data_IF_264945767692
#
_entry.id   IF_264945767692
#
_cell.length_a   1.000
_cell.length_b   1.000
_cell.length_c   1.000
_cell.angle_alpha   90.00
_cell.angle_beta   90.00
_cell.angle_gamma   90.00
#
_symmetry.space_group_name_H-M   'P 1'
#
loop_
_entity.id
_entity.type
_entity.pdbx_description
1 polymer ?
#
# COMPACT_ATOMS: atom_id res chain seq x y z
N UNK A 1 -20.09 7.24 -6.74
CA UNK A 1 -19.70 8.21 -7.00
C UNK A 1 -20.08 9.40 -8.02
N UNK A 2 -19.88 10.76 -7.66
CA UNK A 2 -21.07 11.44 -8.27
C UNK A 2 -19.65 13.27 -8.56
N UNK A 3 -19.58 13.21 -9.77
CA UNK A 3 -18.45 14.37 -10.00
C UNK A 3 -19.27 15.80 -9.88
N UNK A 4 -19.74 16.15 -8.97
CA UNK A 4 -20.58 17.35 -8.95
C UNK A 4 -19.48 18.70 -8.55
N UNK A 5 -18.24 18.54 -8.37
CA UNK A 5 -17.34 19.22 -7.95
C UNK A 5 -16.49 19.46 -9.57
N UNK A 6 -17.17 19.21 -10.43
CA UNK A 6 -16.39 19.70 -12.34
C UNK A 6 -17.15 21.17 -12.56
N UNK A 7 -16.74 22.02 -11.44
CA UNK A 7 -17.42 23.04 -12.84
C UNK A 7 -17.23 23.73 -13.73
N UNK A 8 -17.99 24.57 -14.91
CA UNK A 8 -17.73 25.03 -15.85
C UNK A 8 -16.56 25.87 -15.69
N UNK A 9 -16.35 26.86 -14.97
CA UNK A 9 -15.19 27.35 -14.41
C UNK A 9 -13.82 27.31 -14.16
N UNK A 10 -13.78 25.63 -13.67
CA UNK A 10 -12.98 24.93 -13.61
C UNK A 10 -12.19 24.15 -15.02
N UNK A 11 -12.96 23.90 -15.67
CA UNK A 11 -12.39 22.97 -17.09
C UNK A 11 -11.48 23.90 -17.64
N UNK A 12 -10.97 25.21 -17.88
CA UNK A 12 -9.95 26.15 -18.65
C UNK A 12 -9.05 25.87 -17.83
N UNK A 13 -9.03 25.71 -17.12
CA UNK A 13 -7.22 25.44 -15.28
C UNK A 13 -6.85 24.24 -15.46
N UNK A 14 -7.18 23.38 -16.74
CA UNK A 14 -7.14 22.11 -16.91
C UNK A 14 -6.28 21.93 -18.45
N UNK A 15 -6.26 23.40 -18.71
CA UNK A 15 -5.49 23.53 -20.39
C UNK A 15 -4.62 23.52 -20.30
N UNK A 16 -3.78 24.17 -19.73
CA UNK A 16 -1.94 23.61 -19.56
C UNK A 16 -1.59 22.47 -18.75
N UNK A 17 -2.62 21.60 -18.22
CA UNK A 17 -2.01 20.03 -17.76
C UNK A 17 -0.98 19.51 -18.79
N UNK A 18 -0.48 18.53 -18.67
CA UNK A 18 0.54 17.70 -19.37
C UNK A 18 -0.80 16.56 -19.91
N UNK A 19 -1.27 15.75 -18.98
CA UNK A 19 -2.29 15.24 -19.04
C UNK A 19 -3.40 15.51 -18.70
N UNK A 20 -4.11 16.84 -19.14
CA UNK A 20 -5.55 17.02 -18.94
C UNK A 20 -6.42 16.62 -18.14
N UNK A 21 -7.60 16.11 -18.44
CA UNK A 21 -9.03 15.47 -17.34
C UNK A 21 -8.74 14.18 -17.49
N UNK A 22 -7.87 13.28 -16.68
CA UNK A 22 -7.65 11.67 -16.90
C UNK A 22 -8.77 11.17 -15.88
N UNK A 23 -10.10 11.40 -15.29
CA UNK A 23 -11.04 10.99 -14.92
C UNK A 23 -12.06 10.69 -15.89
N UNK A 24 -12.88 9.98 -16.28
CA UNK A 24 -13.84 8.99 -17.14
C UNK A 24 -14.54 9.91 -16.86
N UNK A 25 -15.37 9.43 -15.40
CA UNK A 25 -16.54 10.93 -15.39
C UNK A 25 -16.47 12.64 -14.80
N UNK A 26 -15.39 12.83 -14.70
CA UNK A 26 -15.43 14.37 -14.54
C UNK A 26 -14.95 14.74 -16.53
N UNK A 27 -14.07 13.61 -17.17
CA UNK A 27 -13.87 14.11 -18.63
C UNK A 27 -15.52 14.60 -19.26
N UNK A 28 -16.73 13.58 -19.02
CA UNK A 28 -17.77 13.61 -19.24
C UNK A 28 -18.42 14.50 -19.18
N UNK A 29 -18.48 15.22 -17.95
CA UNK A 29 -18.82 16.34 -16.91
C UNK A 29 -18.06 17.86 -18.12
N UNK A 30 -16.57 17.34 -17.76
CA UNK A 30 -16.05 18.62 -18.51
C UNK A 30 -16.95 19.09 -20.20
N UNK A 31 -17.09 17.94 -20.96
CA UNK A 31 -17.58 17.82 -22.29
C UNK A 31 -18.78 18.49 -22.50
N UNK A 32 -19.92 18.07 -21.62
CA UNK A 32 -21.37 18.40 -21.34
C UNK A 32 -21.21 19.94 -20.71
N UNK A 33 -20.34 20.22 -19.93
CA UNK A 33 -20.76 21.80 -19.46
C UNK A 33 -19.92 22.83 -20.95
N UNK A 34 -18.93 22.33 -21.30
CA UNK A 34 -18.61 23.01 -22.82
C UNK A 34 -19.69 23.48 -23.49
N UNK A 35 -20.02 21.68 -23.83
CA UNK A 35 -21.37 21.58 -25.01
C UNK A 35 -22.70 22.90 -25.09
N UNK A 36 -22.57 22.99 -23.40
CA UNK A 36 -23.53 23.60 -22.97
C UNK A 36 -23.84 25.21 -22.87
N UNK A 37 -22.16 25.54 -22.42
CA UNK A 37 -21.75 26.59 -22.17
C UNK A 37 -22.66 26.61 -20.22
N UNK A 38 -23.05 25.62 -19.64
CA UNK A 38 -23.86 25.64 -18.22
C UNK A 38 -22.99 25.12 -17.47
N UNK A 39 -23.59 25.12 -16.12
CA UNK A 39 -23.27 25.12 -14.98
C UNK A 39 -23.41 23.79 -14.96
N UNK A 40 -22.48 22.50 -14.48
CA UNK A 40 -22.79 21.27 -14.01
C UNK A 40 -24.17 21.00 -13.36
N UNK A 41 -24.77 20.36 -14.11
CA UNK A 41 -26.25 20.22 -13.88
C UNK A 41 -26.29 19.14 -12.34
N UNK A 42 -25.35 18.41 -11.86
CA UNK A 42 -25.10 17.61 -11.00
C UNK A 42 -24.37 18.88 -9.70
N UNK A 43 -23.72 20.11 -9.73
CA UNK A 43 -23.73 21.32 -9.00
C UNK A 43 -24.84 21.68 -8.79
N UNK A 44 -25.84 22.30 -10.07
CA UNK A 44 -27.10 22.93 -9.58
C UNK A 44 -28.11 21.88 -9.01
N UNK A 45 -28.22 20.71 -9.35
CA UNK A 45 -29.04 20.07 -8.59
C UNK A 45 -29.06 18.98 -7.45
N UNK A 46 -27.58 19.69 -7.15
CA UNK A 46 -27.26 18.50 -5.85
C UNK A 46 -27.91 18.66 -4.21
N UNK A 47 -28.59 19.30 -4.04
CA UNK A 47 -29.83 19.32 -3.01
C UNK A 47 -31.09 18.17 -3.30
N UNK A 48 -31.30 18.32 -4.68
CA UNK A 48 -32.65 17.67 -5.21
C UNK A 48 -32.00 15.48 -5.01
N UNK A 49 -30.46 15.69 -5.66
CA UNK A 49 -29.91 14.47 -5.74
C UNK A 49 -29.82 13.99 -3.74
N UNK A 50 -29.33 14.77 -3.07
CA UNK A 50 -28.91 14.57 -1.49
C UNK A 50 -30.54 14.03 -1.03
N UNK A 51 -31.85 14.60 -1.34
CA UNK A 51 -33.37 14.09 -1.33
C UNK A 51 -33.63 12.38 -1.46
N UNK A 52 -33.16 12.17 -2.82
CA UNK A 52 -33.07 11.33 -3.28
C UNK A 52 -32.12 10.40 -2.86
N UNK A 53 -30.82 10.57 -1.98
CA UNK A 53 -29.89 9.54 -1.63
C UNK A 53 -30.72 9.47 -0.23
N UNK A 54 -31.00 10.00 0.72
CA UNK A 54 -31.42 10.11 1.83
C UNK A 54 -32.57 9.66 1.90
N UNK A 55 -33.49 9.47 0.87
CA UNK A 55 -34.72 7.90 1.14
C UNK A 55 -34.01 6.61 1.04
N UNK A 56 -32.99 6.19 0.96
CA UNK A 56 -32.77 5.03 0.61
C UNK A 56 -31.02 4.93 1.32
N UNK A 57 -30.65 6.00 1.94
CA UNK A 57 -29.53 5.54 3.12
C UNK A 57 -28.06 5.71 2.13
N UNK A 58 -28.02 6.50 0.95
CA UNK A 58 -26.95 6.18 0.11
C UNK A 58 -26.09 7.17 0.43
N UNK A 59 -24.67 6.77 0.76
CA UNK A 59 -23.58 7.41 1.04
C UNK A 59 -22.67 8.50 -0.17
N UNK A 60 -22.89 9.74 -0.08
CA UNK A 60 -21.98 10.27 -1.25
C UNK A 60 -20.64 9.75 -1.37
N UNK A 61 -19.62 9.49 -2.43
CA UNK A 61 -18.75 9.32 -2.78
C UNK A 61 -18.18 10.63 -3.81
N UNK A 62 -17.92 12.20 -3.32
CA UNK A 62 -18.09 13.05 -4.22
C UNK A 62 -16.72 12.75 -5.26
N UNK A 63 -16.61 12.65 -6.49
CA UNK A 63 -15.43 11.95 -7.30
C UNK A 63 -14.49 13.26 -7.56
N UNK A 64 -13.63 12.99 -7.62
CA UNK A 64 -12.40 13.72 -8.06
C UNK A 64 -11.98 14.03 -9.60
N UNK A 65 -12.97 14.76 -10.49
CA UNK A 65 -13.19 14.61 -11.91
C UNK A 65 -12.02 15.76 -12.08
N UNK A 66 -11.40 16.26 -11.50
CA UNK A 66 -10.00 16.99 -12.07
C UNK A 66 -8.85 16.35 -11.28
N UNK A 67 -8.43 15.51 -10.80
CA UNK A 67 -7.76 14.63 -10.22
C UNK A 67 -6.50 14.85 -10.91
N UNK A 68 -5.39 14.33 -10.96
CA UNK A 68 -3.84 14.51 -11.53
C UNK A 68 -3.51 13.61 -12.15
N UNK A 69 -3.45 12.82 -13.63
CA UNK A 69 -3.39 12.07 -14.39
C UNK A 69 -1.52 11.63 -14.64
N UNK A 70 -1.16 13.27 -13.89
CA UNK A 70 0.68 12.48 -14.17
C UNK A 70 1.44 13.67 -13.07
N UNK A 71 2.38 13.23 -12.60
CA UNK A 71 3.30 13.94 -11.69
C UNK A 71 3.37 15.09 -11.88
N UNK A 72 3.55 15.79 -12.98
CA UNK A 72 3.60 16.84 -13.59
C UNK A 72 2.58 17.90 -12.94
N UNK A 73 1.05 17.41 -13.11
CA UNK A 73 -0.18 17.82 -12.85
C UNK A 73 -0.57 17.86 -11.63
N UNK A 74 0.20 17.03 -10.70
CA UNK A 74 -0.10 17.38 -9.01
C UNK A 74 -0.07 18.37 -8.22
N UNK A 75 -1.13 18.58 -7.61
CA UNK A 75 -1.36 19.66 -6.33
C UNK A 75 -1.50 21.35 -7.29
N UNK A 76 -2.11 21.00 -8.91
CA UNK A 76 -1.99 22.49 -9.16
C UNK A 76 -3.50 22.84 -9.22
N UNK A 77 -3.87 24.39 -9.75
CA UNK A 77 -5.03 24.96 -9.60
C UNK A 77 -6.76 24.50 -9.58
N UNK A 78 -6.77 23.42 -10.74
CA UNK A 78 -7.73 22.65 -10.88
C UNK A 78 -7.85 21.60 -10.13
N UNK A 79 -7.09 20.97 -9.74
CA UNK A 79 -7.50 19.96 -8.49
C UNK A 79 -7.90 20.54 -7.25
N UNK A 80 -7.08 21.47 -6.55
CA UNK A 80 -7.76 22.12 -5.48
C UNK A 80 -8.92 23.40 -5.39
N UNK A 81 -9.46 23.76 -6.81
CA UNK A 81 -10.72 24.54 -7.14
C UNK A 81 -11.60 23.44 -6.80
N UNK A 82 -11.67 22.13 -7.38
CA UNK A 82 -12.50 20.86 -6.92
C UNK A 82 -12.69 20.96 -5.67
N UNK A 83 -11.60 20.54 -5.27
CA UNK A 83 -11.39 20.02 -3.76
C UNK A 83 -12.20 20.90 -2.80
N UNK A 84 -12.38 22.38 -2.93
CA UNK A 84 -12.66 23.02 -2.40
C UNK A 84 -14.50 23.08 -2.28
N UNK A 85 -14.66 23.24 -3.75
CA UNK A 85 -15.82 22.61 -3.97
C UNK A 85 -16.93 21.68 -3.45
N UNK A 86 -15.32 20.36 -3.57
CA UNK A 86 -16.14 19.08 -2.46
C UNK A 86 -16.46 19.71 -0.77
N UNK A 87 -15.61 20.69 -0.54
CA UNK A 87 -15.87 21.24 0.87
C UNK A 87 -17.47 21.46 0.86
N UNK A 88 -17.21 22.51 0.33
CA UNK A 88 -19.06 23.01 -0.30
C UNK A 88 -20.08 21.46 -0.15
N UNK A 89 -20.31 21.16 -0.75
CA UNK A 89 -21.37 20.15 -1.04
C UNK A 89 -21.31 19.11 0.15
N UNK A 90 -19.82 18.89 1.03
CA UNK A 90 -20.03 18.33 1.80
C UNK A 90 -21.18 18.50 2.81
N UNK A 91 -21.21 20.04 3.03
CA UNK A 91 -21.84 20.94 3.92
C UNK A 91 -23.59 20.88 3.46
N UNK A 92 -23.73 20.63 2.18
CA UNK A 92 -25.18 20.89 1.95
C UNK A 92 -25.63 19.67 1.74
N UNK A 93 -24.77 18.29 1.91
CA UNK A 93 -25.33 17.08 1.88
C UNK A 93 -25.39 16.73 3.60
N UNK A 94 -24.50 17.43 4.36
CA UNK A 94 -24.64 17.14 5.68
C UNK A 94 -25.90 17.72 6.53
N UNK A 95 -26.45 19.17 6.00
CA UNK A 95 -27.41 19.68 6.37
C UNK A 95 -28.95 18.71 5.90
N UNK A 96 -28.55 17.91 4.63
CA UNK A 96 -29.97 17.47 4.30
C UNK A 96 -30.15 15.69 5.19
N UNK A 97 -28.75 15.23 5.78
CA UNK A 97 -28.31 14.41 6.53
C UNK A 97 -27.99 13.09 5.70
N UNK A 98 -27.36 13.40 4.88
CA UNK A 98 -26.16 12.14 4.24
C UNK A 98 -25.18 12.04 3.93
N UNK A 99 -24.46 10.85 4.47
CA UNK A 99 -23.29 10.52 4.61
C UNK A 99 -22.77 10.84 3.19
N UNK A 100 -21.13 11.45 3.43
CA UNK A 100 -20.10 11.63 2.42
C UNK A 100 -19.07 11.12 3.13
N UNK A 101 -17.94 11.21 2.21
CA UNK A 101 -16.59 10.58 1.83
C UNK A 101 -15.66 11.32 0.29
N UNK A 102 -14.87 11.81 0.63
CA UNK A 102 -14.24 12.92 -0.26
C UNK A 102 -13.65 11.70 -1.13
N UNK A 103 -13.30 11.77 -2.62
CA UNK A 103 -12.16 11.25 -3.24
C UNK A 103 -11.01 11.87 -3.85
N UNK A 104 -10.01 11.50 -3.95
CA UNK A 104 -8.35 12.16 -3.81
C UNK A 104 -7.97 11.81 -4.91
N UNK A 105 -6.55 12.47 -5.16
CA UNK A 105 -5.62 12.19 -6.34
C UNK A 105 -5.24 10.93 -6.95
N UNK A 106 -4.89 10.76 -7.80
CA UNK A 106 -4.09 9.59 -9.05
C UNK A 106 -2.86 9.73 -8.40
N UNK A 107 -2.00 10.47 -9.49
CA UNK A 107 -0.45 10.88 -9.51
C UNK A 107 -0.20 12.14 -8.59
N UNK A 108 0.70 11.41 -7.64
CA UNK A 108 1.30 12.84 -6.85
C UNK A 108 2.73 12.00 -6.22
N UNK A 109 3.37 12.98 -6.60
CA UNK A 109 4.92 12.68 -5.88
C UNK A 109 5.50 12.81 -4.32
N UNK A 110 5.80 11.72 -3.87
CA UNK A 110 5.83 11.58 -2.54
C UNK A 110 5.85 12.82 -1.73
N UNK A 111 6.71 13.77 -1.96
CA UNK A 111 6.78 15.11 -0.95
C UNK A 111 5.82 15.69 -1.25
N UNK A 112 4.77 15.68 -2.02
CA UNK A 112 3.47 16.43 -2.29
C UNK A 112 2.13 15.48 -1.67
N UNK A 113 1.98 14.22 -1.18
CA UNK A 113 1.36 13.69 -0.42
C UNK A 113 0.50 14.41 0.86
N UNK A 114 1.41 14.94 1.78
CA UNK A 114 1.16 15.16 2.89
C UNK A 114 0.03 15.95 2.85
N UNK A 115 0.57 17.43 1.96
CA UNK A 115 -0.05 18.34 1.23
C UNK A 115 -1.83 18.02 1.08
N UNK A 116 -1.43 17.23 0.21
CA UNK A 116 -2.99 17.25 -0.33
C UNK A 116 -4.09 16.28 1.36
N UNK A 117 -3.45 15.83 1.58
CA UNK A 117 -4.30 15.39 3.21
C UNK A 117 -4.31 16.33 3.82
N UNK A 118 -3.69 17.43 4.46
CA UNK A 118 -3.52 18.41 5.16
C UNK A 118 -5.10 19.24 4.32
N UNK A 119 -4.80 19.80 3.32
CA UNK A 119 -5.89 20.26 2.80
C UNK A 119 -7.24 19.90 2.53
N UNK A 120 -7.31 18.75 2.42
CA UNK A 120 -8.60 17.72 2.03
C UNK A 120 -9.13 18.09 3.94
N UNK A 121 -8.61 17.74 4.74
CA UNK A 121 -8.78 17.92 6.24
C UNK A 121 -9.48 19.42 6.44
N UNK A 122 -8.58 20.60 5.77
CA UNK A 122 -8.84 21.89 5.94
C UNK A 122 -10.64 21.97 5.01
N UNK A 123 -10.60 21.72 3.63
CA UNK A 123 -11.15 22.18 2.54
C UNK A 123 -12.86 21.33 2.95
N UNK A 124 -12.66 19.88 3.67
CA UNK A 124 -13.69 19.08 3.75
C UNK A 124 -14.31 18.67 5.01
N UNK A 125 -13.61 19.87 5.94
CA UNK A 125 -14.20 19.42 7.35
C UNK A 125 -13.95 17.95 8.18
N UNK A 126 -12.74 17.26 7.66
CA UNK A 126 -12.23 16.12 8.40
C UNK A 126 -13.48 14.51 7.72
N UNK A 127 -14.01 15.30 6.46
CA UNK A 127 -14.94 13.94 6.13
C UNK A 127 -13.87 12.75 5.27
N UNK A 128 -14.44 11.37 5.65
CA UNK A 128 -13.47 10.58 5.24
C UNK A 128 -13.17 10.62 3.69
N UNK A 129 -11.83 10.42 3.69
CA UNK A 129 -10.86 10.63 2.22
C UNK A 129 -11.11 9.23 1.64
N UNK A 130 -11.03 9.04 0.34
CA UNK A 130 -11.16 7.85 -0.75
C UNK A 130 -9.83 8.15 -1.93
N UNK A 131 -8.67 7.18 -2.10
CA UNK A 131 -7.64 7.84 -2.72
C UNK A 131 -7.50 6.63 -3.91
N UNK A 132 -7.58 7.16 -5.17
CA UNK A 132 -6.57 6.44 -6.37
C UNK A 132 -4.97 6.49 -6.06
N UNK A 133 -4.46 5.42 -4.96
CA UNK A 133 -3.05 5.26 -4.80
C UNK A 133 -2.97 6.52 -3.55
N UNK A 134 -2.08 7.38 -3.88
CA UNK A 134 -1.22 7.68 -5.15
C UNK A 134 -0.18 6.98 -6.05
N UNK A 135 0.18 7.09 -7.21
CA UNK A 135 0.80 6.75 -8.03
C UNK A 135 2.00 8.17 -7.83
N UNK A 136 2.99 7.70 -7.06
CA UNK A 136 4.69 8.10 -6.50
C UNK A 136 5.40 9.03 -8.36
N UNK A 137 5.02 7.60 -9.25
CA UNK A 137 6.15 7.92 -10.22
C UNK A 137 5.43 7.50 -11.33
N UNK A 138 5.70 7.81 -12.71
CA UNK A 138 4.47 7.65 -13.98
C UNK A 138 5.42 6.41 -14.83
N UNK A 139 6.97 6.49 -14.17
CA UNK A 139 7.74 5.56 -15.02
C UNK A 139 7.64 4.00 -15.00
N UNK A 140 6.23 3.54 -14.12
CA UNK A 140 6.35 1.44 -13.49
C UNK A 140 5.06 1.05 -14.28
N UNK A 141 4.73 1.76 -15.60
CA UNK A 141 3.66 0.92 -16.15
C UNK A 141 3.75 -0.96 -16.13
N UNK A 142 2.78 -1.71 -16.07
CA UNK A 142 3.30 -2.94 -15.46
C UNK A 142 3.43 -3.07 -13.99
N UNK A 143 4.15 -1.69 -13.31
CA UNK A 143 3.88 -2.09 -11.98
C UNK A 143 3.38 -0.94 -11.43
N UNK A 144 2.34 -0.25 -11.85
CA UNK A 144 1.82 0.44 -10.75
C UNK A 144 1.15 0.46 -9.71
N UNK A 145 0.63 -1.12 -9.39
CA UNK A 145 0.36 -1.31 -8.18
C UNK A 145 1.40 -0.66 -7.13
N UNK A 146 2.55 -1.11 -7.31
CA UNK A 146 3.89 -1.01 -6.51
C UNK A 146 3.82 0.59 -6.44
N UNK A 147 4.36 1.49 -7.60
CA UNK A 147 4.32 2.96 -7.56
C UNK A 147 3.28 2.73 -5.98
N UNK A 148 2.00 3.07 -6.51
CA UNK A 148 0.60 2.77 -5.86
C UNK A 148 1.01 2.61 -4.39
N UNK A 149 0.57 1.57 -3.93
CA UNK A 149 0.89 0.87 -2.49
C UNK A 149 1.90 1.81 -1.99
N UNK A 150 3.04 2.47 -2.02
CA UNK A 150 3.97 3.50 -2.01
C UNK A 150 3.24 4.81 -1.03
N UNK A 151 2.55 5.27 -2.45
CA UNK A 151 1.69 6.10 -2.34
C UNK A 151 0.47 5.94 -1.17
N UNK A 152 -0.42 5.09 -1.23
CA UNK A 152 -1.55 4.82 -0.54
C UNK A 152 -0.94 4.64 0.87
N UNK A 153 0.15 3.79 1.22
CA UNK A 153 0.52 3.80 2.86
C UNK A 153 0.81 4.87 3.47
N UNK A 154 1.79 6.02 2.47
CA UNK A 154 1.79 7.23 3.40
C UNK A 154 0.59 8.15 3.58
N UNK A 155 -0.58 8.26 2.29
CA UNK A 155 -1.55 8.97 2.69
C UNK A 155 -2.35 8.23 3.22
N UNK A 156 -2.52 7.19 3.79
CA UNK A 156 -3.23 6.33 4.66
C UNK A 156 -2.68 6.72 5.87
N UNK A 157 -1.60 6.77 6.32
CA UNK A 157 -0.63 7.20 7.27
C UNK A 157 -1.21 8.34 7.75
N UNK A 158 -0.62 9.63 6.82
CA UNK A 158 -1.43 10.69 7.09
C UNK A 158 -3.08 10.67 7.70
N UNK A 159 -3.66 9.85 7.31
CA UNK A 159 -5.30 9.89 7.78
C UNK A 159 -5.86 9.70 6.68
N UNK A 160 -5.93 8.93 5.36
CA UNK A 160 -6.87 9.07 4.17
C UNK A 160 -7.99 7.38 4.82
N UNK A 161 -8.83 7.84 5.07
CA UNK A 161 -9.91 6.40 5.11
C UNK A 161 -9.87 5.56 4.60
N UNK A 162 -10.19 5.13 3.16
CA UNK A 162 -10.18 4.02 2.35
C UNK A 162 -8.87 4.70 1.00
N UNK A 163 -8.93 3.04 0.75
CA UNK A 163 -7.72 3.12 -0.27
C UNK A 163 -7.81 2.43 -1.78
N UNK A 164 -8.40 3.23 -2.64
CA UNK A 164 -8.84 2.67 -3.74
C UNK A 164 -7.47 2.10 -4.84
N UNK A 165 -7.67 1.07 -5.11
CA UNK A 165 -6.67 -0.06 -5.62
C UNK A 165 -6.24 -0.15 -6.78
N UNK A 166 -5.06 -0.15 -7.03
CA UNK A 166 -4.70 -0.09 -8.69
C UNK A 166 -3.78 -1.66 -8.70
N UNK A 167 -4.11 -1.98 -10.13
CA UNK A 167 -4.01 -2.83 -10.35
C UNK A 167 -2.34 -3.13 -11.25
N UNK A 168 -1.47 -4.20 -11.47
CA UNK A 168 -0.54 -4.21 -12.56
C UNK A 168 -0.65 -3.64 -13.74
N UNK A 169 -1.82 -3.56 -14.13
CA UNK A 169 -2.38 -3.83 -15.73
C UNK A 169 -2.94 -2.09 -15.85
N UNK A 170 -3.01 -1.27 -15.20
CA UNK A 170 -3.34 0.33 -14.73
C UNK A 170 -2.39 0.73 -16.09
N UNK A 171 -3.04 1.73 -16.68
CA UNK A 171 -2.36 2.49 -17.80
C UNK A 171 -2.04 1.22 -19.11
N UNK A 172 -2.21 0.18 -19.00
CA UNK A 172 -2.33 -0.80 -20.40
C UNK A 172 -3.09 -1.57 -20.79
N UNK A 173 -4.46 -2.06 -19.86
CA UNK A 173 -5.15 -2.69 -19.96
C UNK A 173 -6.31 -3.40 -18.96
N UNK A 174 -7.46 -4.07 -19.08
CA UNK A 174 -8.53 -4.58 -18.10
C UNK A 174 -7.72 -5.49 -17.30
N UNK A 175 -7.66 -5.64 -16.21
CA UNK A 175 -7.46 -6.66 -15.28
C UNK A 175 -7.87 -7.93 -15.40
N UNK A 176 -7.03 -8.91 -15.35
CA UNK A 176 -7.71 -10.73 -14.97
C UNK A 176 -7.44 -10.59 -13.90
N UNK A 177 -8.00 -12.04 -13.38
CA UNK A 177 -8.66 -12.53 -12.08
C UNK A 177 -6.59 -12.41 -10.98
N UNK A 178 -5.43 -12.77 -12.00
CA UNK A 178 -4.40 -12.80 -10.87
C UNK A 178 -3.93 -11.05 -10.75
N UNK A 179 -4.52 -10.48 -11.45
CA UNK A 179 -3.90 -8.80 -11.31
C UNK A 179 -4.52 -7.86 -10.43
N UNK A 180 -6.30 -8.83 -10.12
CA UNK A 180 -7.25 -8.51 -9.08
C UNK A 180 -6.09 -8.65 -7.97
N UNK A 181 -5.78 -10.10 -7.86
CA UNK A 181 -5.24 -10.56 -6.18
C UNK A 181 -4.46 -9.56 -6.09
N UNK A 182 -3.42 -9.16 -7.06
CA UNK A 182 -1.92 -8.49 -7.05
C UNK A 182 -2.35 -7.03 -6.32
N UNK A 183 -3.21 -6.28 -6.87
CA UNK A 183 -3.48 -5.24 -6.64
C UNK A 183 -4.13 -5.22 -4.61
N UNK A 184 -5.24 -6.27 -4.82
CA UNK A 184 -5.51 -6.23 -3.41
C UNK A 184 -4.69 -6.60 -2.47
N UNK A 185 -3.86 -7.74 -2.74
CA UNK A 185 -2.49 -7.67 -1.54
C UNK A 185 -2.02 -6.42 -1.08
N UNK A 186 -1.17 -5.95 -2.86
CA UNK A 186 -0.42 -4.78 -2.23
C UNK A 186 -1.65 -3.63 -1.95
N UNK A 187 -2.63 -3.83 -1.81
CA UNK A 187 -2.92 -2.06 -0.91
C UNK A 187 -3.51 -2.82 0.58
N UNK A 188 -3.74 -3.88 0.54
CA UNK A 188 -3.66 -4.63 2.51
C UNK A 188 -2.71 -4.25 2.55
N UNK A 189 -1.28 -4.67 2.01
CA UNK A 189 -0.02 -4.05 2.52
C UNK A 189 0.17 -2.75 2.93
N UNK A 190 -0.41 -1.88 2.42
CA UNK A 190 -0.74 -0.33 1.78
C UNK A 190 -1.16 0.05 3.44
N UNK A 191 -2.43 -0.31 3.79
CA UNK A 191 -3.19 0.03 4.18
C UNK A 191 -2.57 -0.71 6.00
N UNK A 192 -2.18 -1.81 5.71
CA UNK A 192 -1.83 -2.47 7.21
C UNK A 192 -0.08 -1.53 7.49
N UNK A 193 0.71 -1.27 6.81
CA UNK A 193 1.88 -0.20 6.69
C UNK A 193 1.08 0.85 7.35
N UNK A 194 0.12 1.77 6.86
CA UNK A 194 -0.46 3.04 7.65
C UNK A 194 -1.06 2.93 8.76
N UNK A 195 -1.87 1.78 9.01
CA UNK A 195 -2.36 1.35 10.96
C UNK A 195 -1.25 1.11 11.58
N UNK A 196 -0.39 0.52 11.10
CA UNK A 196 1.42 0.32 11.74
C UNK A 196 1.87 2.40 11.97
N UNK A 197 1.71 2.95 11.32
CA UNK A 197 2.23 3.89 11.37
C UNK A 197 1.41 4.94 12.13
N UNK A 198 0.30 4.93 12.05
CA UNK A 198 -0.72 5.83 12.98
C UNK A 198 -0.75 4.81 14.59
N UNK A 199 0.10 3.85 14.56
CA UNK A 199 -0.11 3.38 15.72
C UNK A 199 -1.82 2.72 16.04
N UNK A 200 -2.30 2.27 15.15
CA UNK A 200 -3.66 1.60 15.58
C UNK A 200 -3.59 0.62 16.68
N UNK A 201 -4.04 0.62 17.78
CA UNK A 201 -4.90 -1.00 18.35
C UNK A 201 -4.45 -1.76 17.82
N UNK A 202 -3.42 -2.45 18.26
CA UNK A 202 -3.47 -4.28 17.69
C UNK A 202 -3.06 -4.80 16.42
N UNK A 203 -2.82 -3.46 15.56
CA UNK A 203 -1.86 -3.77 14.36
C UNK A 203 -0.59 -4.40 14.41
N UNK A 204 0.31 -4.05 15.31
CA UNK A 204 1.85 -4.51 15.73
C UNK A 204 1.38 -6.10 15.90
N UNK A 205 0.33 -6.16 16.84
CA UNK A 205 0.03 -7.82 16.95
C UNK A 205 0.26 -8.49 15.97
N UNK A 206 0.05 -8.47 14.72
CA UNK A 206 -0.28 -9.13 13.74
C UNK A 206 1.54 -9.49 13.16
N UNK A 207 1.79 -8.25 13.13
CA UNK A 207 3.62 -8.32 12.79
C UNK A 207 4.03 -9.57 14.05
N UNK A 208 3.95 -8.96 14.98
CA UNK A 208 4.46 -9.78 15.90
C UNK A 208 4.53 -11.00 16.08
N UNK A 209 3.60 -11.47 15.73
CA UNK A 209 2.88 -12.70 15.26
C UNK A 209 3.90 -13.62 14.51
N UNK A 210 3.61 -12.76 13.60
CA UNK A 210 4.42 -13.59 11.93
C UNK A 210 5.49 -13.83 12.30
N UNK A 211 6.41 -12.43 13.41
CA UNK A 211 7.65 -12.18 13.36
C UNK A 211 8.56 -13.61 14.78
N UNK A 212 7.33 -13.54 15.66
CA UNK A 212 7.63 -14.95 16.60
C UNK A 212 7.91 -15.75 15.73
N UNK A 213 6.29 -16.40 14.96
CA UNK A 213 6.26 -17.70 14.27
C UNK A 213 7.38 -17.72 13.03
N UNK A 214 8.03 -16.74 12.48
CA UNK A 214 9.49 -16.93 12.11
C UNK A 214 10.77 -17.38 13.01
N UNK A 215 10.79 -16.25 13.78
CA UNK A 215 11.89 -16.86 14.95
C UNK A 215 11.76 -17.94 15.34
N UNK A 216 10.64 -18.83 15.73
CA UNK A 216 10.48 -19.78 15.97
C UNK A 216 10.64 -20.95 15.02
N UNK A 217 10.72 -20.53 13.86
CA UNK A 217 10.56 -22.01 12.72
C UNK A 217 9.76 -22.10 12.85
N UNK A 218 8.28 -21.99 12.95
CA UNK A 218 7.14 -22.26 12.91
C UNK A 218 6.47 -22.05 11.26
N UNK A 219 6.70 -22.74 10.81
CA UNK A 219 6.64 -22.26 9.13
C UNK A 219 5.22 -22.05 8.83
N UNK A 220 4.48 -23.07 9.37
CA UNK A 220 2.78 -23.01 8.88
C UNK A 220 2.40 -22.18 9.49
N UNK A 221 2.37 -21.81 10.90
CA UNK A 221 1.98 -20.56 11.70
C UNK A 221 2.17 -19.57 11.00
N UNK A 222 3.55 -19.30 10.85
CA UNK A 222 4.15 -18.17 9.70
C UNK A 222 3.66 -18.16 8.39
N UNK A 223 3.09 -18.97 7.12
CA UNK A 223 2.46 -18.87 6.36
C UNK A 223 1.02 -18.12 6.48
N UNK A 224 0.42 -19.11 7.33
CA UNK A 224 -0.92 -18.99 8.10
C UNK A 224 -1.46 -17.70 7.82
N UNK A 225 -0.21 -17.12 8.67
CA UNK A 225 -0.31 -15.84 9.67
C UNK A 225 0.05 -14.73 8.44
N UNK A 226 0.43 -15.10 6.93
CA UNK A 226 0.73 -13.95 6.08
C UNK A 226 -0.40 -13.28 5.50
N UNK A 227 -0.57 -12.37 4.84
CA UNK A 227 -1.68 -11.87 4.01
C UNK A 227 -2.12 -12.70 2.91
N UNK A 228 -1.19 -13.19 2.02
CA UNK A 228 -1.54 -14.47 1.10
C UNK A 228 -0.56 -15.77 1.50
N UNK A 229 -1.45 -16.53 2.27
CA UNK A 229 -0.97 -17.82 2.73
C UNK A 229 -0.37 -18.68 1.92
N UNK A 230 -1.21 -18.75 0.57
CA UNK A 230 -0.89 -19.54 -0.56
C UNK A 230 0.54 -18.97 -0.89
N UNK A 231 0.88 -17.71 -1.65
CA UNK A 231 1.83 -17.45 -1.94
C UNK A 231 3.04 -17.65 -0.67
N UNK A 232 2.96 -17.28 0.24
CA UNK A 232 4.09 -17.68 1.11
C UNK A 232 4.18 -19.32 1.17
N UNK A 233 3.33 -20.11 1.26
CA UNK A 233 3.61 -21.82 1.55
C UNK A 233 4.23 -22.27 -0.08
N UNK A 234 3.76 -21.75 -1.08
CA UNK A 234 4.49 -22.02 -2.28
C UNK A 234 5.84 -21.63 -2.33
N UNK A 235 6.02 -20.19 -1.97
CA UNK A 235 7.75 -19.96 -2.15
C UNK A 235 8.65 -20.68 -1.48
N UNK A 236 7.91 -21.45 -0.12
CA UNK A 236 8.83 -21.86 0.83
C UNK A 236 9.17 -23.33 0.20
N UNK A 237 8.02 -23.47 -0.37
CA UNK A 237 8.08 -24.92 -0.85
C UNK A 237 8.58 -25.25 -2.43
N UNK A 238 8.94 -24.22 -3.33
CA UNK A 238 9.73 -24.56 -4.48
C UNK A 238 10.90 -25.03 -3.94
N UNK A 239 11.78 -24.80 -3.24
CA UNK A 239 12.94 -25.16 -2.60
C UNK A 239 13.31 -26.11 -1.40
N UNK A 240 12.30 -25.93 -0.68
CA UNK A 240 12.30 -26.66 0.43
C UNK A 240 10.56 -27.90 0.50
N UNK A 241 10.27 -28.72 -0.37
CA UNK A 241 8.90 -29.34 -0.45
C UNK A 241 8.66 -30.14 0.63
N UNK A 242 9.57 -30.56 1.31
CA UNK A 242 8.98 -32.02 2.43
C UNK A 242 8.63 -31.62 3.64
N UNK A 243 7.70 -32.57 3.99
CA UNK A 243 7.21 -32.12 5.41
C UNK A 243 8.03 -31.60 5.94
N UNK A 244 9.51 -32.30 6.37
CA UNK A 244 10.45 -31.97 7.53
C UNK A 244 11.23 -30.80 7.59
N UNK A 245 10.57 -29.86 6.47
CA UNK A 245 11.28 -28.85 6.47
C UNK A 245 10.12 -27.60 7.14
N UNK A 246 9.22 -28.02 7.30
CA UNK A 246 8.21 -27.22 7.92
C UNK A 246 8.01 -26.97 9.11
N UNK A 247 9.38 -28.05 9.58
CA UNK A 247 10.05 -28.18 10.98
C UNK A 247 11.32 -27.61 11.08
N UNK A 248 12.19 -27.47 10.23
CA UNK A 248 13.50 -27.31 10.09
C UNK A 248 14.17 -25.82 10.85
N UNK A 249 14.73 -25.65 11.74
CA UNK A 249 15.87 -24.26 11.86
C UNK A 249 16.25 -23.32 10.84
N UNK A 250 16.31 -23.66 9.66
CA UNK A 250 16.51 -22.93 8.39
C UNK A 250 15.69 -22.91 7.12
N UNK A 251 15.82 -21.59 6.35
CA UNK A 251 14.96 -21.89 4.93
C UNK A 251 16.27 -22.14 4.41
N UNK A 252 16.09 -21.91 2.75
CA UNK A 252 17.13 -22.92 1.52
C UNK A 252 17.87 -21.16 1.89
N UNK A 253 17.83 -19.81 2.25
CA UNK A 253 18.65 -18.66 2.04
C UNK A 253 19.70 -18.85 2.60
N UNK A 254 19.89 -19.36 3.86
CA UNK A 254 21.27 -19.35 4.60
C UNK A 254 21.54 -20.60 4.96
N UNK A 255 20.65 -22.12 4.39
CA UNK A 255 20.58 -23.28 5.13
C UNK A 255 21.11 -23.77 6.46
N UNK A 256 21.53 -24.97 7.12
CA UNK A 256 21.22 -25.83 8.26
C UNK A 256 22.24 -24.55 9.20
N UNK A 257 23.39 -24.14 8.41
CA UNK A 257 24.65 -23.98 9.19
C UNK A 257 24.91 -22.38 9.19
N UNK A 258 24.04 -21.69 8.44
CA UNK A 258 24.29 -20.17 8.20
C UNK A 258 23.37 -19.43 8.78
N UNK A 259 21.90 -20.32 9.41
CA UNK A 259 20.76 -19.24 9.93
C UNK A 259 21.05 -18.26 10.63
N UNK A 260 20.59 -17.53 10.72
CA UNK A 260 21.21 -16.52 11.08
C UNK A 260 19.92 -16.44 12.78
N UNK A 261 18.78 -16.62 12.69
CA UNK A 261 17.72 -16.30 13.45
C UNK A 261 18.26 -18.06 14.56
N UNK A 262 18.49 -19.21 13.79
CA UNK A 262 19.12 -20.62 14.58
C UNK A 262 20.48 -19.62 15.57
N UNK A 263 21.41 -19.35 14.54
CA UNK A 263 22.56 -18.73 15.80
C UNK A 263 22.28 -17.79 16.94
N UNK A 264 21.18 -16.95 16.96
CA UNK A 264 20.55 -16.52 17.70
C UNK A 264 20.30 -17.19 18.96
N UNK A 265 19.47 -18.10 18.55
CA UNK A 265 18.49 -19.36 19.62
C UNK A 265 19.80 -19.98 20.38
N UNK A 266 20.98 -20.43 20.33
CA UNK A 266 22.33 -21.17 20.43
C UNK A 266 23.10 -19.83 20.87
N UNK A 267 23.17 -18.34 21.02
CA UNK A 267 23.45 -17.69 21.64
C UNK A 267 22.30 -17.33 22.74
N UNK A 268 21.46 -17.46 22.74
CA UNK A 268 20.40 -17.35 24.35
C UNK A 268 20.24 -18.15 24.91
N UNK A 269 20.18 -19.31 24.46
CA UNK A 269 20.31 -20.91 25.10
C UNK A 269 21.76 -20.82 26.28
N UNK A 270 22.88 -20.46 25.26
CA UNK A 270 24.47 -20.33 26.32
C UNK A 270 24.18 -19.29 27.34
N UNK A 271 23.32 -18.04 26.90
CA UNK A 271 23.45 -16.99 27.92
C UNK A 271 22.40 -17.22 29.17
N UNK A 272 21.38 -18.17 29.08
CA UNK A 272 20.52 -18.60 30.09
C UNK A 272 20.99 -19.79 30.69
N UNK A 273 21.96 -20.42 30.49
CA UNK A 273 22.31 -21.56 31.21
C UNK A 273 24.12 -21.14 31.36
N UNK A 274 23.89 -19.86 30.94
CA UNK A 274 25.43 -19.30 32.15
C UNK A 274 25.58 -17.49 32.18
N UNK A 275 24.51 -17.71 33.13
CA UNK A 275 24.30 -16.53 33.56
C UNK A 275 25.36 -15.36 34.29
N UNK A 276 25.54 -16.05 34.70
CA UNK A 276 26.93 -15.14 35.26
C UNK A 276 28.19 -15.18 34.94
N UNK A 277 29.15 -15.64 33.83
CA UNK A 277 29.90 -15.65 33.19
C UNK A 277 30.05 -14.38 32.20
N UNK A 278 30.86 -13.59 32.53
CA UNK A 278 31.29 -12.65 31.54
C UNK A 278 33.21 -12.98 30.86
N UNK A 279 33.37 -14.95 31.28
CA UNK A 279 34.22 -15.38 30.40
C UNK A 279 34.29 -16.39 29.85
N UNK A 280 34.13 -15.96 28.26
CA UNK A 280 34.02 -17.11 27.49
C UNK A 280 34.47 -18.34 27.52
N UNK A 281 34.22 -19.25 28.64
CA UNK A 281 34.51 -20.52 28.10
C UNK A 281 33.77 -21.57 27.27
N UNK A 282 33.75 -22.53 26.82
CA UNK A 282 33.23 -23.25 25.64
C UNK A 282 32.88 -24.12 26.56
N UNK A 283 31.08 -23.94 26.20
CA UNK A 283 30.41 -24.41 26.95
C UNK A 283 29.66 -26.17 25.95
N UNK A 284 28.97 -26.59 26.48
CA UNK A 284 28.72 -28.08 25.10
C UNK A 284 27.12 -27.74 24.72
N UNK A 285 26.74 -28.00 23.61
CA UNK A 285 25.80 -27.43 22.92
C UNK A 285 26.06 -25.86 22.17
N UNK A 286 26.67 -25.59 22.07
CA UNK A 286 27.02 -24.38 21.04
C UNK A 286 27.93 -25.17 19.69
N UNK A 287 27.47 -24.85 18.51
CA UNK A 287 28.75 -25.51 17.59
C UNK A 287 29.66 -24.83 17.70
N UNK A 288 30.86 -25.24 18.10
CA UNK A 288 32.29 -24.32 18.19
C UNK A 288 32.75 -23.91 17.12
N UNK A 289 33.52 -23.23 17.31
CA UNK A 289 34.28 -21.88 16.14
C UNK A 289 34.53 -22.74 15.03
N UNK A 290 35.58 -23.58 15.78
CA UNK A 290 35.75 -24.73 14.84
C UNK A 290 35.01 -25.33 13.33
N UNK A 291 33.89 -26.06 14.06
CA UNK A 291 32.41 -26.47 13.01
C UNK A 291 32.16 -25.29 12.05
N UNK A 292 32.15 -23.95 12.92
CA UNK A 292 31.68 -22.91 11.70
C UNK A 292 32.91 -22.61 10.71
N UNK A 293 34.11 -22.72 11.10
CA UNK A 293 35.25 -22.14 10.18
C UNK A 293 35.26 -23.59 9.45
N UNK A 294 35.24 -24.98 9.79
CA UNK A 294 34.86 -25.98 8.81
C UNK A 294 33.93 -25.72 7.56
N UNK A 295 32.98 -25.38 8.12
CA UNK A 295 32.30 -24.49 6.76
C UNK A 295 32.24 -23.86 6.25
N UNK A 296 32.80 -22.91 6.71
CA UNK A 296 33.34 -21.69 6.01
C UNK A 296 34.74 -22.18 5.11
N UNK A 297 35.60 -23.48 5.39
CA UNK A 297 36.83 -23.87 4.16
C UNK A 297 35.92 -24.59 3.57
N UNK A 298 34.77 -25.54 3.98
CA UNK A 298 33.90 -26.23 2.51
C UNK A 298 33.00 -25.14 1.70
N UNK A 299 32.21 -24.13 2.15
CA UNK A 299 32.42 -23.24 1.37
C UNK A 299 33.17 -22.47 0.52
N UNK A 300 34.21 -21.77 0.69
CA UNK A 300 35.52 -21.47 0.36
C UNK A 300 35.76 -22.02 -0.73
N UNK A 301 35.85 -23.71 -0.52
CA UNK A 301 36.21 -24.55 -1.24
C UNK A 301 35.38 -24.85 -2.74
N UNK A 302 34.22 -24.84 -2.30
CA UNK A 302 33.46 -24.87 -3.25
C UNK A 302 33.02 -24.02 -4.23
N UNK A 303 33.13 -22.59 -3.20
CA UNK A 303 33.34 -21.39 -4.60
C UNK A 303 34.55 -21.57 -5.30
N UNK A 304 36.00 -21.85 -5.19
CA UNK A 304 36.94 -22.10 -5.47
C UNK A 304 36.72 -23.23 -7.10
N UNK A 305 36.22 -23.81 -6.74
CA UNK A 305 35.94 -25.16 -7.42
C UNK A 305 34.50 -25.10 -8.63
N UNK A 306 34.00 -23.97 -8.13
CA UNK A 306 32.50 -23.27 -9.00
C UNK A 306 33.31 -22.45 -9.60
N UNK A 307 34.93 -22.11 -9.90
CA UNK A 307 35.20 -21.41 -10.54
C UNK A 307 35.80 -20.06 -10.08
N UNK A 308 35.07 -20.03 -8.92
CA UNK A 308 35.08 -18.43 -8.04
C UNK A 308 34.33 -17.10 -8.56
N UNK A 309 33.47 -17.42 -9.38
CA UNK A 309 32.46 -16.51 -9.87
C UNK A 309 31.13 -15.97 -8.53
N UNK A 310 31.13 -15.24 -7.96
CA UNK A 310 29.97 -14.76 -7.55
C UNK A 310 28.91 -15.45 -8.29
N UNK A 311 28.85 -15.41 -9.18
CA UNK A 311 27.29 -15.05 -9.74
C UNK A 311 27.96 -16.69 -10.88
N UNK A 312 27.53 -17.39 -10.74
CA UNK A 312 27.63 -18.77 -12.06
C UNK A 312 25.90 -18.96 -12.58
#
# INVERSE_FOLDING_TARGET
TIHAGVRLAYVPLTANRLTGIVSRGGSIMAKWCLSHHKESFLYERFEEICEIMKAYDVCFSLGDGLRPGSIADANDEAQFAELHTLGELTQIAWKHDVQVMIEGPGHVPLQLVKENVEKQLEACFEAPFYTLGPLITDISPGYDHISSAMGAANIGWYGTAMLCYVTPKEHLGLPNRDDVKQGLIAYKIAAHAGDLAKGYPGAQMWDNAVSKARFEFRWEDQSRLAIDPDTAMKYHDETLPKENAKVAHFCSMCGPKFCSMKISQEVREFARLNPSTTTLTTAPGVIPIKQIDSGFEEKAKEFREGGSEIYS
#
